data_IF_368764362819
#
_entry.id   IF_368764362819
#
_cell.length_a   1.000
_cell.length_b   1.000
_cell.length_c   1.000
_cell.angle_alpha   90.00
_cell.angle_beta   90.00
_cell.angle_gamma   90.00
#
_symmetry.space_group_name_H-M   'P 1'
#
loop_
_entity.id
_entity.type
_entity.pdbx_description
1 polymer ?
#
# COMPACT_ATOMS: atom_id res chain seq x y z
N UNK A 1 20.75 -1.06 16.52
CA UNK A 1 20.21 0.67 16.10
C UNK A 1 18.98 0.36 14.60
N UNK A 2 18.86 -1.38 13.98
CA UNK A 2 17.93 -1.74 13.01
C UNK A 2 16.37 -1.16 13.90
N UNK A 3 16.03 -1.68 14.71
CA UNK A 3 15.08 -1.43 15.24
C UNK A 3 14.71 -0.35 15.55
N UNK A 4 15.02 1.13 15.35
CA UNK A 4 14.80 2.09 16.05
C UNK A 4 14.50 2.83 14.59
N UNK A 5 15.25 2.57 13.54
CA UNK A 5 15.22 3.12 12.23
C UNK A 5 13.74 2.44 11.35
N UNK A 6 13.41 1.48 11.84
CA UNK A 6 12.31 0.57 11.17
C UNK A 6 11.15 1.03 11.79
N UNK A 7 11.28 1.47 13.27
CA UNK A 7 10.36 2.18 13.59
C UNK A 7 9.78 3.87 13.33
N UNK A 8 10.79 4.56 12.78
CA UNK A 8 10.75 5.34 12.08
C UNK A 8 9.83 5.36 10.77
N UNK A 9 10.41 4.36 9.66
CA UNK A 9 9.81 4.13 8.72
C UNK A 9 8.19 3.51 8.83
N UNK A 10 7.72 3.22 10.08
CA UNK A 10 6.52 2.86 10.22
C UNK A 10 5.93 3.84 10.50
N UNK A 11 6.23 4.30 11.31
CA UNK A 11 5.14 5.71 11.96
C UNK A 11 4.89 6.56 10.60
N UNK A 12 5.97 6.57 10.01
CA UNK A 12 6.05 7.56 8.84
C UNK A 12 4.83 7.06 7.99
N UNK A 13 5.29 5.92 7.58
CA UNK A 13 3.88 5.09 6.58
C UNK A 13 2.41 5.11 6.82
N UNK A 14 2.48 5.10 8.79
CA UNK A 14 1.21 5.11 8.99
C UNK A 14 0.50 6.49 9.02
N UNK A 15 1.41 7.29 8.88
CA UNK A 15 0.78 8.84 8.75
C UNK A 15 0.29 9.03 7.52
N UNK A 16 1.56 8.85 6.43
CA UNK A 16 0.91 8.94 5.45
C UNK A 16 -0.62 8.02 5.07
N UNK A 17 -0.56 6.75 5.24
CA UNK A 17 -1.53 6.18 4.95
C UNK A 17 -2.98 6.63 5.85
N UNK A 18 -2.98 7.20 7.15
CA UNK A 18 -4.05 7.22 7.35
C UNK A 18 -4.26 8.70 6.90
N UNK A 19 -3.27 9.97 6.14
CA UNK A 19 -3.99 10.84 5.07
C UNK A 19 -4.55 9.85 3.55
N UNK A 20 -4.15 9.13 3.26
CA UNK A 20 -4.54 8.17 2.22
C UNK A 20 -6.13 7.72 2.43
N UNK A 21 -6.62 7.50 3.79
CA UNK A 21 -7.28 7.09 4.10
C UNK A 21 -8.64 8.03 4.25
N UNK A 22 -8.28 9.37 4.34
CA UNK A 22 -8.76 10.21 4.63
C UNK A 22 -9.12 11.15 3.53
N UNK A 23 -8.43 10.80 2.37
CA UNK A 23 -8.39 11.30 1.26
C UNK A 23 -9.90 10.50 0.57
N UNK A 24 -9.43 9.11 0.95
CA UNK A 24 -10.70 7.90 0.15
C UNK A 24 -12.26 8.15 0.60
N UNK A 25 -11.80 8.34 2.34
CA UNK A 25 -13.72 9.02 2.97
C UNK A 25 -13.72 10.31 2.37
N UNK A 26 -12.72 11.15 2.11
CA UNK A 26 -13.53 12.57 1.89
C UNK A 26 -13.81 12.15 -0.27
N UNK A 27 -13.37 10.95 -0.95
CA UNK A 27 -13.96 10.76 -2.07
C UNK A 27 -15.32 10.67 -2.15
N UNK A 28 -16.20 10.42 -1.25
CA UNK A 28 -17.20 10.06 -1.25
C UNK A 28 -17.95 11.04 -1.63
N UNK A 29 -17.96 12.10 -0.99
CA UNK A 29 -18.53 13.72 -1.18
C UNK A 29 -17.23 14.11 -2.45
N UNK A 30 -16.46 14.25 -2.47
CA UNK A 30 -15.46 14.87 -3.51
C UNK A 30 -15.28 14.30 -5.36
N UNK A 31 -15.90 13.49 -5.25
CA UNK A 31 -15.50 12.47 -6.39
C UNK A 31 -13.86 12.54 -6.66
N UNK A 32 -13.53 12.09 -8.26
CA UNK A 32 -12.02 12.08 -8.37
C UNK A 32 -11.11 12.53 -7.87
N UNK A 33 -11.42 13.89 -7.62
CA UNK A 33 -10.22 14.81 -7.44
C UNK A 33 -9.30 14.56 -6.11
N UNK A 34 -9.79 14.11 -5.67
CA UNK A 34 -8.79 12.98 -3.94
C UNK A 34 -8.47 12.10 -4.25
N UNK A 35 -8.63 11.40 -5.38
CA UNK A 35 -7.96 10.37 -5.95
C UNK A 35 -6.20 10.32 -5.85
N UNK A 36 -6.18 10.73 -6.75
CA UNK A 36 -4.67 11.02 -7.26
C UNK A 36 -3.49 11.27 -5.91
N UNK A 37 -4.36 12.25 -5.12
CA UNK A 37 -3.45 12.38 -3.99
C UNK A 37 -3.21 11.44 -2.86
N UNK A 38 -4.49 10.20 -2.92
CA UNK A 38 -4.51 9.22 -2.12
C UNK A 38 -3.60 8.30 -2.80
N UNK A 39 -3.57 7.91 -3.88
CA UNK A 39 -2.98 7.33 -4.62
C UNK A 39 -1.42 7.25 -4.41
N UNK A 40 -0.81 8.75 -4.14
CA UNK A 40 0.29 9.39 -3.78
C UNK A 40 0.67 8.64 -2.62
N UNK A 41 0.20 9.53 -1.69
CA UNK A 41 0.01 8.86 -0.20
C UNK A 41 0.21 7.29 -0.03
N UNK A 42 -0.65 6.68 -0.87
CA UNK A 42 -0.37 5.07 -1.05
C UNK A 42 0.94 5.09 -1.55
N UNK A 43 1.18 4.88 -2.18
CA UNK A 43 2.66 4.62 -2.85
C UNK A 43 3.83 4.76 -1.99
N UNK A 44 4.04 6.49 -1.53
CA UNK A 44 4.60 6.36 -0.41
C UNK A 44 4.87 5.37 0.62
N UNK A 45 3.35 5.65 1.40
CA UNK A 45 3.28 4.68 2.36
C UNK A 45 3.83 3.15 2.39
N UNK A 46 3.68 2.53 0.83
CA UNK A 46 4.06 1.23 1.00
C UNK A 46 5.49 1.12 0.59
N UNK A 47 6.44 2.27 0.26
CA UNK A 47 8.03 2.05 -0.01
C UNK A 47 8.28 2.36 1.59
N UNK A 48 7.94 3.22 1.95
CA UNK A 48 8.08 2.72 3.79
C UNK A 48 7.94 1.72 4.36
N UNK A 49 7.02 1.55 4.32
CA UNK A 49 6.68 0.00 4.90
C UNK A 49 7.62 -1.06 5.20
N UNK A 50 7.67 -1.30 3.02
CA UNK A 50 8.94 -2.05 3.17
C UNK A 50 10.35 -1.70 2.97
N UNK A 51 10.60 -0.30 3.43
CA UNK A 51 11.90 0.20 3.65
C UNK A 51 12.21 -0.48 5.37
N UNK A 52 10.96 -0.33 6.13
CA UNK A 52 11.34 -0.68 7.61
C UNK A 52 11.21 -2.34 7.78
N UNK A 53 10.51 -3.44 6.86
CA UNK A 53 10.67 -4.19 6.73
C UNK A 53 12.43 -4.88 6.15
N UNK A 54 13.08 -4.25 5.45
CA UNK A 54 13.98 -4.61 5.05
C UNK A 54 15.12 -4.32 5.99
N UNK A 55 14.83 -3.24 6.85
CA UNK A 55 15.64 -2.80 7.77
C UNK A 55 15.68 -3.52 9.21
N UNK A 56 14.34 -4.30 9.17
CA UNK A 56 13.87 -5.59 10.65
C UNK A 56 14.66 -6.15 9.90
N UNK A 57 14.96 -7.30 9.39
CA UNK A 57 15.44 -8.48 8.03
C UNK A 57 16.97 -8.46 8.20
N UNK A 58 17.42 -7.07 8.43
CA UNK A 58 19.20 -6.65 8.51
C UNK A 58 19.26 -6.77 6.90
N UNK A 59 18.57 -6.16 5.92
CA UNK A 59 19.08 -5.39 5.06
C UNK A 59 18.58 -4.15 4.87
N UNK A 60 19.72 -3.29 4.15
CA UNK A 60 20.04 -1.63 4.00
C UNK A 60 19.20 -1.26 3.11
N UNK A 61 17.96 -0.70 3.31
CA UNK A 61 16.55 0.09 2.38
C UNK A 61 18.20 0.63 1.35
N UNK A 62 18.14 0.09 0.06
CA UNK A 62 18.64 1.38 -1.22
C UNK A 62 18.27 2.87 -1.29
N UNK A 63 19.10 3.75 -1.65
CA UNK A 63 19.12 4.87 -1.08
C UNK A 63 19.23 5.84 -2.70
N UNK A 64 18.74 6.57 -2.92
CA UNK A 64 18.40 7.14 -4.58
C UNK A 64 17.33 6.66 -5.54
N UNK A 65 17.90 6.77 -6.98
CA UNK A 65 16.78 5.98 -7.72
C UNK A 65 16.30 4.58 -7.40
N UNK A 66 17.43 3.65 -7.02
CA UNK A 66 16.86 2.29 -6.56
C UNK A 66 16.08 2.23 -5.33
N UNK A 67 16.25 2.92 -4.29
CA UNK A 67 15.21 2.90 -3.33
C UNK A 67 13.51 3.18 -3.51
N UNK A 68 13.46 3.85 -4.72
CA UNK A 68 12.25 4.17 -5.26
C UNK A 68 11.86 2.41 -5.99
N UNK A 69 12.14 1.90 -6.37
CA UNK A 69 11.87 0.55 -7.22
C UNK A 69 11.51 -0.22 -6.50
N UNK A 70 10.07 0.03 -5.60
CA UNK A 70 9.19 -0.95 -5.08
C UNK A 70 9.07 -1.94 -5.28
N UNK A 71 8.51 -2.09 -6.69
CA UNK A 71 8.71 -3.83 -7.28
C UNK A 71 9.65 -5.03 -6.70
N UNK A 72 10.65 -4.38 -6.97
CA UNK A 72 12.28 -5.16 -6.76
C UNK A 72 11.99 -5.27 -4.98
N UNK A 73 12.13 -4.16 -4.23
CA UNK A 73 12.01 -4.38 -3.00
C UNK A 73 10.88 -4.87 -2.51
N UNK A 74 9.80 -5.14 -2.67
CA UNK A 74 8.59 -6.00 -2.41
C UNK A 74 8.27 -7.29 -2.55
N UNK A 75 9.64 -7.88 -3.69
CA UNK A 75 9.58 -8.76 -4.28
C UNK A 75 10.98 -9.68 -3.15
N UNK A 76 11.99 -8.80 -2.58
CA UNK A 76 12.99 -9.24 -1.67
C UNK A 76 12.74 -10.87 -0.52
N UNK A 77 13.13 -11.35 -0.50
CA UNK A 77 13.00 -12.32 0.77
C UNK A 77 12.57 -11.60 1.86
N UNK A 78 13.66 -10.70 2.20
CA UNK A 78 13.42 -10.23 3.48
C UNK A 78 12.23 -9.28 3.76
N UNK A 79 10.91 -9.15 2.86
CA UNK A 79 9.89 -8.63 2.84
C UNK A 79 8.78 -9.99 2.97
N UNK A 80 9.31 -11.02 2.77
CA UNK A 80 8.21 -12.46 3.09
C UNK A 80 7.33 -12.08 4.17
N UNK A 81 7.53 -11.56 5.60
CA UNK A 81 6.52 -11.76 6.93
C UNK A 81 5.75 -10.23 6.56
N UNK A 82 6.00 -9.18 5.69
CA UNK A 82 5.10 -8.02 4.93
C UNK A 82 4.15 -8.69 4.05
N UNK A 83 4.59 -9.66 3.20
CA UNK A 83 3.50 -10.18 2.05
C UNK A 83 2.66 -11.17 2.80
N UNK A 84 2.95 -11.49 4.08
CA UNK A 84 1.80 -12.53 4.35
C UNK A 84 0.96 -11.62 5.43
N UNK A 85 1.63 -10.49 5.88
CA UNK A 85 0.84 -9.96 6.97
C UNK A 85 -0.40 -8.93 5.99
N UNK A 86 0.25 -8.26 4.66
CA UNK A 86 -0.82 -7.62 3.97
C UNK A 86 -1.69 -8.49 2.89
N UNK A 87 -1.77 -10.12 3.20
CA UNK A 87 -2.37 -11.08 2.61
C UNK A 87 -3.06 -10.72 3.80
N UNK A 88 -3.03 -11.07 5.06
CA UNK A 88 -4.51 -11.44 5.73
C UNK A 88 -4.96 -10.11 6.08
N UNK A 89 -4.31 -8.99 5.83
CA UNK A 89 -4.91 -7.74 6.32
C UNK A 89 -6.13 -7.78 4.64
N UNK A 90 -5.54 -7.92 3.87
CA UNK A 90 -6.65 -7.97 2.66
C UNK A 90 -7.99 -8.64 2.52
N UNK A 91 -7.53 -9.97 3.50
CA UNK A 91 -8.89 -10.45 3.50
C UNK A 91 -9.80 -10.41 4.66
N UNK A 92 -9.28 -9.67 5.78
CA UNK A 92 -9.93 -8.95 6.71
C UNK A 92 -10.53 -7.44 5.98
N UNK A 93 -10.27 -6.96 5.14
CA UNK A 93 -11.00 -5.64 4.45
C UNK A 93 -11.98 -6.33 3.65
N UNK A 94 -11.78 -7.48 2.98
CA UNK A 94 -12.82 -7.67 2.41
C UNK A 94 -14.08 -8.61 2.89
N UNK A 95 -13.74 -9.04 4.05
CA UNK A 95 -14.79 -9.16 5.18
C UNK A 95 -15.79 -7.97 5.82
N UNK A 96 -14.79 -6.92 6.42
CA UNK A 96 -15.11 -5.71 7.15
C UNK A 96 -15.93 -5.09 5.69
N UNK A 97 -15.37 -5.06 4.50
CA UNK A 97 -16.20 -4.53 3.49
C UNK A 97 -17.74 -5.25 2.99
N UNK A 98 -17.68 -6.68 3.43
CA UNK A 98 -19.01 -7.65 2.91
C UNK A 98 -20.00 -7.10 4.09
N UNK A 99 -19.33 -6.57 5.36
CA UNK A 99 -20.31 -6.47 6.70
C UNK A 99 -20.50 -4.84 6.71
N UNK A 100 -20.27 -4.12 5.92
CA UNK A 100 -20.63 -2.80 5.47
C UNK A 100 -21.01 -2.36 4.34
N UNK A 101 -22.18 -1.95 4.12
CA UNK A 101 -22.89 -1.48 3.08
C UNK A 101 -22.86 -0.37 2.79
N UNK A 102 -22.59 0.75 1.42
CA UNK A 102 -21.45 0.18 0.71
C UNK A 102 -19.95 0.76 0.94
N UNK A 103 -19.11 0.57 1.20
CA UNK A 103 -18.25 0.70 0.87
C UNK A 103 -17.37 0.69 -0.68
N UNK A 104 -17.90 2.46 -0.82
CA UNK A 104 -17.57 2.28 -2.41
C UNK A 104 -16.12 1.83 -2.94
N UNK A 105 -16.45 0.85 -4.05
CA UNK A 105 -14.85 0.30 -4.62
C UNK A 105 -14.37 -0.83 -3.80
N UNK A 106 -15.09 -1.64 -3.05
CA UNK A 106 -14.81 -2.56 -2.53
C UNK A 106 -15.38 -3.67 -3.87
N UNK A 107 -14.47 -4.71 -4.52
CA UNK A 107 -15.40 -5.91 -4.73
C UNK A 107 -16.40 -6.47 -4.53
N UNK A 108 -17.73 -6.43 -5.09
CA UNK A 108 -18.83 -7.48 -4.72
C UNK A 108 -18.81 -8.74 -5.36
N UNK A 109 -19.41 -9.76 -4.64
CA UNK A 109 -19.47 -11.12 -4.77
C UNK A 109 -19.38 -11.93 -6.22
N UNK A 110 -18.84 -10.90 -7.27
CA UNK A 110 -18.10 -11.89 -8.19
C UNK A 110 -17.88 -13.58 -8.04
N UNK A 111 -18.29 -14.10 -8.24
CA UNK A 111 -17.86 -15.86 -8.15
C UNK A 111 -16.47 -15.58 -9.17
N UNK A 112 -15.57 -16.37 -7.73
CA UNK A 112 -13.85 -15.99 -8.23
C UNK A 112 -13.22 -14.66 -7.55
N UNK A 113 -14.17 -13.76 -6.70
CA UNK A 113 -13.17 -12.77 -6.42
C UNK A 113 -12.30 -13.89 -5.32
N UNK A 114 -10.84 -13.78 -6.05
CA UNK A 114 -9.96 -14.03 -4.66
C UNK A 114 -9.20 -12.15 -4.45
N UNK A 115 -9.22 -12.49 -2.73
CA UNK A 115 -8.66 -10.99 -1.93
C UNK A 115 -6.85 -10.98 -2.49
N UNK A 116 -6.17 -12.22 -2.54
CA UNK A 116 -4.55 -12.37 -2.89
C UNK A 116 -4.58 -11.98 -4.18
N UNK A 117 -5.12 -11.98 -5.27
CA UNK A 117 -4.57 -12.20 -6.66
C UNK A 117 -5.03 -10.80 -6.79
N UNK A 118 -6.36 -10.04 -5.54
CA UNK A 118 -6.62 -9.11 -6.14
C UNK A 118 -5.22 -7.53 -5.79
N UNK A 119 -5.40 -8.04 -4.18
CA UNK A 119 -3.93 -6.71 -3.43
C UNK A 119 -2.89 -7.42 -4.65
N UNK A 120 -3.04 -8.38 -4.81
CA UNK A 120 -1.26 -8.43 -5.30
C UNK A 120 -1.49 -7.50 -7.27
N UNK A 121 -2.48 -7.66 -7.79
CA UNK A 121 -2.56 -7.09 -8.92
C UNK A 121 -2.58 -5.67 -8.69
N UNK A 122 -3.35 -4.96 -7.14
CA UNK A 122 -3.01 -3.75 -7.21
C UNK A 122 -2.23 -2.95 -6.39
N UNK A 123 -0.96 -3.82 -5.90
CA UNK A 123 0.39 -3.81 -5.36
C UNK A 123 1.20 -3.42 -6.99
N UNK A 124 1.27 -4.81 -7.50
CA UNK A 124 1.55 -4.32 -8.94
C UNK A 124 1.30 -2.95 -9.98
N UNK A 125 0.07 -2.59 -9.76
CA UNK A 125 -0.10 -1.30 -10.53
C UNK A 125 0.44 0.01 -10.22
N UNK A 126 0.20 -0.14 -8.97
CA UNK A 126 0.64 0.68 -7.74
C UNK A 126 2.48 1.10 -7.48
N UNK A 127 2.72 -0.09 -7.77
CA UNK A 127 4.46 -0.04 -8.27
C UNK A 127 4.62 0.38 -9.52
N UNK A 128 4.08 0.24 -10.26
CA UNK A 128 4.31 0.74 -11.77
C UNK A 128 4.04 2.61 -12.09
N UNK A 129 3.24 2.74 -10.90
CA UNK A 129 2.42 4.42 -11.32
C UNK A 129 3.24 5.05 -10.77
N UNK A 130 4.38 4.26 -9.25
CA UNK A 130 4.99 5.52 -8.52
C UNK A 130 6.25 5.41 -9.04
N UNK A 131 6.51 4.02 -9.67
CA UNK A 131 8.34 4.14 -10.38
C UNK A 131 8.16 4.71 -11.71
N UNK A 132 7.10 5.23 -12.78
CA UNK A 132 7.14 5.98 -13.72
C UNK A 132 7.67 6.86 -14.37
N UNK A 133 8.17 7.55 -13.58
CA UNK A 133 9.73 8.77 -13.76
C UNK A 133 10.41 9.51 -12.43
N UNK A 134 11.84 9.42 -12.54
CA UNK A 134 12.85 10.03 -12.10
C UNK A 134 12.62 11.41 -11.27
N UNK A 135 11.56 12.00 -12.26
CA UNK A 135 11.68 13.51 -12.14
C UNK A 135 9.84 14.15 -11.07
N UNK A 136 9.33 12.80 -11.38
CA UNK A 136 7.86 13.20 -10.82
C UNK A 136 7.25 12.14 -10.82
N UNK A 137 7.16 11.02 -9.23
CA UNK A 137 6.62 10.47 -8.85
C UNK A 137 5.24 10.48 -9.18
N UNK A 138 4.78 9.72 -9.86
CA UNK A 138 3.08 9.33 -10.68
C UNK A 138 3.13 10.11 -12.37
N UNK A 139 3.87 9.36 -13.07
CA UNK A 139 2.39 9.81 -14.42
C UNK A 139 1.48 9.27 -14.81
N UNK A 140 0.60 9.62 -14.47
CA UNK A 140 -0.59 8.53 -15.08
C UNK A 140 -0.87 9.39 -16.22
N UNK A 141 -0.74 8.24 -17.23
CA UNK A 141 -1.09 9.17 -18.39
C UNK A 141 -2.83 9.42 -18.56
N UNK A 142 -2.84 10.52 -19.46
CA UNK A 142 -3.93 10.89 -20.42
C UNK A 142 -4.68 10.40 -20.75
N UNK A 143 -4.13 9.62 -21.03
CA UNK A 143 -4.33 7.76 -22.03
C UNK A 143 -5.48 6.80 -21.29
N UNK A 144 -6.73 6.89 -21.82
CA UNK A 144 -8.00 5.99 -21.38
C UNK A 144 -7.84 4.61 -21.09
N UNK A 145 -6.65 4.05 -20.90
CA UNK A 145 -6.20 2.58 -20.98
C UNK A 145 -5.80 2.28 -19.55
N UNK A 146 -5.45 3.30 -18.93
CA UNK A 146 -4.77 2.28 -17.68
C UNK A 146 -5.81 2.67 -16.40
N UNK A 147 -6.09 1.04 -15.95
CA UNK A 147 -6.73 0.67 -14.96
C UNK A 147 -5.89 1.11 -13.10
N UNK A 148 -6.32 2.52 -12.96
CA UNK A 148 -5.79 3.16 -11.15
C UNK A 148 -6.58 2.03 -10.33
N UNK A 149 -5.37 1.53 -9.79
CA UNK A 149 -6.45 0.85 -8.59
C UNK A 149 -7.23 1.08 -8.01
N UNK A 150 -7.99 0.29 -7.48
CA UNK A 150 -9.47 0.54 -6.60
C UNK A 150 -8.93 0.68 -5.02
N UNK A 151 -9.01 2.51 -5.55
CA UNK A 151 -8.28 2.80 -4.03
C UNK A 151 -8.81 3.01 -2.97
N UNK A 152 -9.51 2.33 -2.53
CA UNK A 152 -10.45 2.27 -1.12
C UNK A 152 -9.97 0.68 -0.14
N UNK A 153 -9.96 -0.47 -1.03
CA UNK A 153 -9.67 -1.49 -1.02
C UNK A 153 -8.13 -1.91 -0.28
N UNK A 154 -7.39 -1.46 -1.78
CA UNK A 154 -5.46 -0.60 -1.40
C UNK A 154 -5.59 -0.21 -0.07
N UNK A 155 -5.98 1.22 -0.14
CA UNK A 155 -5.64 1.94 0.80
C UNK A 155 -6.27 1.21 2.17
N UNK A 156 -7.13 0.75 2.63
CA UNK A 156 -7.71 -0.24 3.88
C UNK A 156 -7.21 -0.90 4.44
N UNK A 157 -6.26 -1.73 3.18
CA UNK A 157 -5.49 -2.68 3.55
C UNK A 157 -4.16 -2.51 3.65
N UNK A 158 -3.43 -1.47 2.94
CA UNK A 158 -1.72 -1.01 3.39
C UNK A 158 -2.32 -0.08 4.75
N UNK A 159 -3.43 0.86 5.21
CA UNK A 159 -3.58 1.19 6.14
C UNK A 159 -3.62 0.34 7.43
N UNK A 160 -4.12 -1.01 7.54
CA UNK A 160 -3.87 -2.19 8.73
C UNK A 160 -2.94 -2.38 9.05
N UNK A 161 -2.01 -2.91 7.53
CA UNK A 161 -0.67 -3.52 7.75
C UNK A 161 0.27 -2.34 8.12
N UNK A 162 0.02 -0.97 7.98
CA UNK A 162 0.80 -0.18 8.83
C UNK A 162 0.67 0.05 10.12
N UNK A 163 -0.64 0.06 10.31
CA UNK A 163 -0.94 0.00 12.21
C UNK A 163 -0.35 -1.23 12.81
N UNK A 164 -0.42 -2.35 12.33
CA UNK A 164 0.02 -3.65 12.86
C UNK A 164 1.45 -3.29 12.67
N UNK A 165 2.25 -2.87 11.81
CA UNK A 165 3.76 -2.70 11.49
C UNK A 165 4.22 -1.71 12.84
N UNK A 166 3.09 -0.47 12.98
CA UNK A 166 3.39 0.33 14.37
C UNK A 166 3.42 -0.43 15.82
N UNK A 167 2.27 -0.59 16.20
CA UNK A 167 2.11 -1.63 17.41
C UNK A 167 3.04 -3.06 17.48
N UNK A 168 3.02 -3.81 16.40
CA UNK A 168 4.14 -5.21 16.68
C UNK A 168 5.02 -5.04 15.73
N UNK A 169 6.16 -4.47 15.54
CA UNK A 169 7.72 -4.90 14.97
C UNK A 169 7.82 -6.15 14.36
N UNK A 170 8.06 -6.68 15.55
CA UNK A 170 8.60 -8.39 15.63
C UNK A 170 7.41 -9.31 14.66
N UNK A 171 6.64 -8.87 14.23
CA UNK A 171 5.78 -9.94 13.36
C UNK A 171 6.37 -9.40 11.76
N UNK A 172 6.90 -8.87 11.72
CA UNK A 172 7.73 -8.15 10.17
C UNK A 172 8.83 -8.90 10.08
N UNK A 173 9.76 -9.66 10.96
CA UNK A 173 10.75 -10.17 10.75
C UNK A 173 10.34 -11.59 10.89
#
# INVERSE_FOLDING_TARGET
>A
MNHVNAQRYAVVAKQLLEGARTLMEAQIQKGEIVRLPALLLTGQGLELIIKGCLTLNGEAPPRGRKGHQILELWQSAACEPLRGIVYANAEMELENARLSSPFFGVPGEADGFDALEEISGQIHCLCELHQASPDYPLRYPTESSYRAPRTPFLVGTLWRTSDEMVKNLSAFR
#
